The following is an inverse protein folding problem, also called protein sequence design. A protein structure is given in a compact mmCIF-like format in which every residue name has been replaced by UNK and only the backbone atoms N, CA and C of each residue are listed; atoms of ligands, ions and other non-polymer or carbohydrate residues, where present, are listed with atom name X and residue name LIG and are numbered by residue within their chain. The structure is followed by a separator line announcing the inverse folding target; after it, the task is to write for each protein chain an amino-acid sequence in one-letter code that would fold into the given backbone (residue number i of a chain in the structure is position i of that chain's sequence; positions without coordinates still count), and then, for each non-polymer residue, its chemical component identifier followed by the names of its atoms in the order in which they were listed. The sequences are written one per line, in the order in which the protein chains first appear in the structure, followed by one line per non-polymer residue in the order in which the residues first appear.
data_IF_919639585373
#
_entry.id   IF_919639585373
#
_cell.length_a   1.000
_cell.length_b   1.000
_cell.length_c   1.000
_cell.angle_alpha   90.00
_cell.angle_beta   90.00
_cell.angle_gamma   90.00
#
_symmetry.space_group_name_H-M   'P 1'
#
loop_
_entity.id
_entity.type
_entity.pdbx_description
1 polymer ?
#
# COMPACT_ATOMS: atom_id res chain seq x y z
N UNK A 1 6.14 1.35 -13.17
CA UNK A 1 7.39 1.85 -11.98
C UNK A 1 8.90 1.47 -12.12
N UNK A 2 9.83 2.17 -12.06
CA UNK A 2 11.20 1.31 -12.40
C UNK A 2 11.63 1.19 -11.28
N UNK A 3 12.10 -0.36 -10.70
CA UNK A 3 12.88 -0.56 -9.75
C UNK A 3 14.13 -0.03 -9.66
N UNK A 4 14.59 0.75 -8.51
CA UNK A 4 16.07 1.43 -8.17
C UNK A 4 16.97 0.79 -7.11
N UNK A 5 17.61 0.67 -7.20
CA UNK A 5 19.08 0.04 -6.31
C UNK A 5 18.98 1.09 -5.25
N UNK A 6 18.88 1.01 -3.81
CA UNK A 6 18.91 1.63 -2.54
C UNK A 6 19.82 0.98 -1.72
N UNK A 7 21.07 1.48 -1.13
CA UNK A 7 21.91 0.93 0.32
C UNK A 7 20.96 1.78 1.79
N UNK A 8 20.26 0.84 2.00
CA UNK A 8 19.34 1.94 3.27
C UNK A 8 19.63 0.31 4.82
N UNK A 9 19.70 0.83 5.75
CA UNK A 9 20.01 -0.13 7.17
C UNK A 9 18.33 -0.55 7.65
N UNK A 10 17.95 -1.70 7.70
CA UNK A 10 17.01 -2.39 7.74
C UNK A 10 16.82 -2.89 8.89
N UNK A 11 15.87 -3.47 9.93
CA UNK A 11 15.67 -4.17 10.74
C UNK A 11 15.17 -5.80 10.19
N UNK A 12 16.29 -6.41 10.74
CA UNK A 12 16.54 -8.30 9.85
C UNK A 12 14.75 -8.83 10.80
N UNK A 13 14.91 -8.26 11.50
CA UNK A 13 14.03 -9.47 12.41
C UNK A 13 12.55 -8.82 11.68
N UNK A 14 12.17 -7.96 11.76
CA UNK A 14 11.60 -7.60 10.77
C UNK A 14 10.66 -7.94 9.98
N UNK A 15 12.24 -7.90 9.01
CA UNK A 15 12.31 -8.62 7.32
C UNK A 15 11.84 -10.16 7.61
N UNK A 16 12.33 -10.95 8.61
CA UNK A 16 12.47 -12.26 8.42
C UNK A 16 10.57 -12.26 8.88
N UNK A 17 10.26 -11.54 10.10
CA UNK A 17 8.89 -11.60 9.81
C UNK A 17 7.47 -11.35 8.81
N UNK A 18 7.79 -10.53 8.03
CA UNK A 18 7.44 -10.35 6.97
C UNK A 18 7.55 -11.28 6.06
N UNK A 19 8.77 -11.88 5.55
CA UNK A 19 9.16 -12.72 4.91
C UNK A 19 8.01 -13.90 5.51
N UNK A 20 7.93 -14.18 6.32
CA UNK A 20 7.49 -15.81 6.98
C UNK A 20 5.14 -14.91 6.58
N UNK A 21 5.26 -13.80 6.92
CA UNK A 21 3.65 -13.60 7.14
C UNK A 21 3.76 -13.46 5.26
N UNK A 22 4.15 -13.45 4.39
CA UNK A 22 3.56 -13.17 2.83
C UNK A 22 4.10 -14.11 2.29
N UNK A 23 5.02 -15.34 3.42
CA UNK A 23 5.28 -16.34 2.46
C UNK A 23 6.32 -16.02 0.99
N UNK A 24 7.20 -14.94 1.61
CA UNK A 24 8.01 -14.56 0.20
C UNK A 24 9.29 -15.28 0.14
N UNK A 25 9.88 -15.09 -1.22
CA UNK A 25 10.58 -16.58 -1.68
C UNK A 25 12.21 -15.32 -1.05
N UNK A 26 12.44 -14.32 -1.27
CA UNK A 26 13.03 -13.25 -1.01
C UNK A 26 12.99 -11.87 0.10
N UNK A 27 13.94 -11.76 0.34
CA UNK A 27 14.10 -10.08 1.34
C UNK A 27 13.56 -8.99 0.58
N UNK A 28 14.46 -8.75 -0.91
CA UNK A 28 13.51 -7.87 -1.85
C UNK A 28 11.87 -8.32 -2.13
N UNK A 29 11.57 -9.17 -2.46
CA UNK A 29 9.85 -9.65 -2.62
C UNK A 29 9.05 -9.40 -1.44
N UNK A 30 9.78 -9.50 -0.43
CA UNK A 30 9.31 -9.17 0.88
C UNK A 30 9.10 -7.87 1.05
N UNK A 31 10.14 -6.98 1.00
CA UNK A 31 10.62 -5.41 1.21
C UNK A 31 8.81 -4.34 0.01
N UNK A 32 9.58 -5.29 -1.16
CA UNK A 32 8.90 -4.58 -2.41
C UNK A 32 7.26 -4.77 -1.90
N UNK A 33 6.77 -5.54 -1.34
CA UNK A 33 5.15 -6.23 -1.56
C UNK A 33 4.58 -5.10 -0.60
N UNK A 34 5.68 -5.35 0.64
CA UNK A 34 5.27 -4.33 1.77
C UNK A 34 4.67 -2.48 1.24
N UNK A 35 5.87 -2.17 0.74
CA UNK A 35 6.02 -1.10 0.17
C UNK A 35 4.89 -0.45 -0.84
N UNK A 36 4.69 -1.81 -1.68
CA UNK A 36 3.36 -1.51 -2.63
C UNK A 36 2.20 -1.12 -1.96
N UNK A 37 2.00 -2.19 -0.80
CA UNK A 37 0.35 -2.30 -0.43
C UNK A 37 0.44 -0.57 0.42
N UNK A 38 1.62 -0.15 1.01
CA UNK A 38 1.72 1.01 1.83
C UNK A 38 0.99 2.15 0.74
N UNK A 39 1.88 2.15 -0.36
CA UNK A 39 1.41 3.21 -1.75
C UNK A 39 0.05 3.20 -2.13
N UNK A 40 -0.36 1.87 -1.72
CA UNK A 40 -1.56 1.69 -2.23
C UNK A 40 -2.85 2.17 -1.27
N UNK A 41 -2.39 2.10 0.00
CA UNK A 41 -3.42 2.15 1.50
C UNK A 41 -3.22 4.01 1.36
N UNK A 42 -2.12 5.04 0.90
CA UNK A 42 -2.01 5.87 1.06
C UNK A 42 -2.58 6.99 0.12
N UNK A 43 -2.60 6.16 -1.71
CA UNK A 43 -3.88 6.15 -2.29
C UNK A 43 -5.29 6.62 -2.47
N UNK A 44 -5.58 5.16 -1.28
CA UNK A 44 -6.75 4.95 -0.92
C UNK A 44 -7.51 6.06 -0.17
N UNK A 45 -6.73 6.24 0.78
CA UNK A 45 -6.93 7.26 1.75
C UNK A 45 -7.07 8.69 1.13
N UNK A 46 -5.85 8.77 0.34
CA UNK A 46 -6.11 10.41 -0.55
C UNK A 46 -7.61 10.56 -1.53
N UNK A 47 -7.89 9.65 -2.28
CA UNK A 47 -8.68 9.33 -2.92
C UNK A 47 -10.12 9.41 -2.29
N UNK A 48 -10.26 9.12 -0.91
CA UNK A 48 -11.69 8.49 0.17
C UNK A 48 -11.55 10.22 0.75
N UNK A 49 -10.20 10.69 0.92
CA UNK A 49 -10.41 12.10 1.38
C UNK A 49 -10.68 12.82 0.13
N UNK A 50 -10.22 13.09 -0.50
CA UNK A 50 -10.85 13.82 -2.03
C UNK A 50 -12.77 13.73 -2.46
N UNK A 51 -12.70 12.73 -2.34
CA UNK A 51 -14.35 12.03 -2.43
C UNK A 51 -15.21 12.45 -1.43
N UNK A 52 -14.58 12.85 -0.10
CA UNK A 52 -15.46 12.71 1.42
C UNK A 52 -16.30 14.61 0.87
N UNK A 53 -17.46 14.15 0.84
CA UNK A 53 -18.58 15.48 0.58
C UNK A 53 -19.18 15.39 -0.67
N UNK A 54 -18.31 14.68 -1.52
CA UNK A 54 -19.02 14.86 -3.31
C UNK A 54 -20.11 13.85 -3.03
N UNK A 55 -20.77 13.37 -1.94
CA UNK A 55 -21.78 12.11 -1.97
C UNK A 55 -23.36 12.84 -2.27
N UNK A 56 -23.66 13.30 -3.76
CA UNK A 56 -24.72 13.53 -4.07
C UNK A 56 -25.95 12.96 -3.56
N UNK A 57 -26.29 12.62 -2.72
CA UNK A 57 -27.96 11.81 -2.48
C UNK A 57 -29.07 12.04 -3.43
N UNK A 58 -29.09 13.53 -4.09
CA UNK A 58 -30.48 13.68 -4.62
C UNK A 58 -30.11 12.93 -5.97
N UNK A 59 -29.75 12.34 -6.59
CA UNK A 59 -29.58 11.52 -7.68
C UNK A 59 -29.98 10.19 -7.50
N UNK A 60 -30.17 9.37 -6.43
CA UNK A 60 -30.43 8.24 -6.11
C UNK A 60 -32.07 8.17 -5.49
N UNK A 61 -32.53 8.83 -5.67
CA UNK A 61 -34.18 8.98 -5.46
C UNK A 61 -34.68 9.79 -6.73
N UNK A 62 -34.39 10.33 -7.87
CA UNK A 62 -35.27 10.65 -8.71
C UNK A 62 -35.72 9.66 -9.44
N UNK A 63 -36.72 9.48 -9.56
CA UNK A 63 -37.80 8.70 -10.54
C UNK A 63 -37.80 8.65 -11.94
#
# INVERSE_FOLDING_TARGET
MALVKKTIELDQDAINRIKIALNAKTEKEAINTVLKQFDTDIRLAEITFQNAGTFDYEAVFED
#
